data_IF_345459620261
#
_entry.id   IF_345459620261
#
_cell.length_a   1.000
_cell.length_b   1.000
_cell.length_c   1.000
_cell.angle_alpha   90.00
_cell.angle_beta   90.00
_cell.angle_gamma   90.00
#
_symmetry.space_group_name_H-M   'P 1'
#
loop_
_entity.id
_entity.type
_entity.pdbx_description
1 polymer ?
#
# COMPACT_ATOMS: atom_id res chain seq x y z
N UNK A 1 2.05 -12.90 -15.92
CA UNK A 1 2.41 -11.75 -15.73
C UNK A 1 2.75 -11.38 -14.08
N UNK A 2 3.26 -11.63 -13.23
CA UNK A 2 2.85 -11.39 -11.49
C UNK A 2 3.58 -10.72 -10.85
N UNK A 3 3.19 -10.17 -10.09
CA UNK A 3 4.13 -9.31 -8.74
C UNK A 3 4.77 -11.13 -7.90
N UNK A 4 5.77 -11.42 -8.80
CA UNK A 4 6.32 -12.60 -7.97
C UNK A 4 7.65 -12.08 -7.25
N UNK A 5 7.86 -10.63 -7.39
CA UNK A 5 9.31 -10.26 -6.58
C UNK A 5 8.65 -9.87 -5.48
N UNK A 6 7.29 -9.74 -5.16
CA UNK A 6 6.64 -8.58 -3.71
C UNK A 6 6.27 -10.57 -2.68
N UNK A 7 6.47 -11.85 -3.49
CA UNK A 7 6.07 -12.62 -2.76
C UNK A 7 6.72 -12.93 -1.54
N UNK A 8 6.10 -13.29 -0.41
CA UNK A 8 6.37 -13.47 0.98
C UNK A 8 6.44 -12.08 1.79
N UNK A 9 5.75 -10.90 0.80
CA UNK A 9 6.04 -9.52 1.40
C UNK A 9 4.57 -9.76 2.69
N UNK A 10 4.83 -9.79 4.21
CA UNK A 10 4.07 -9.36 5.03
C UNK A 10 3.33 -7.89 4.99
N UNK A 11 1.97 -8.12 5.57
CA UNK A 11 1.22 -7.00 5.72
C UNK A 11 1.61 -6.15 5.98
N UNK A 12 2.70 -6.21 7.31
CA UNK A 12 3.47 -4.80 8.18
C UNK A 12 4.58 -4.30 7.39
N UNK A 13 5.30 -5.38 6.74
CA UNK A 13 6.47 -4.84 5.21
C UNK A 13 5.51 -3.89 4.07
N UNK A 14 3.96 -4.69 3.77
CA UNK A 14 3.82 -3.38 3.01
C UNK A 14 3.40 -2.27 3.63
N UNK A 15 2.65 -2.43 4.91
CA UNK A 15 2.35 -0.89 5.42
C UNK A 15 3.34 0.09 5.16
N UNK A 16 4.94 -0.44 6.06
CA UNK A 16 5.93 0.26 6.50
C UNK A 16 6.30 0.69 4.98
N UNK A 17 6.37 0.14 4.27
CA UNK A 17 7.20 0.71 2.67
C UNK A 17 6.26 1.74 2.17
N UNK A 18 4.93 1.68 1.86
CA UNK A 18 4.18 2.29 1.16
C UNK A 18 4.42 3.73 2.19
N UNK A 19 4.52 3.74 3.96
CA UNK A 19 4.99 5.03 4.50
C UNK A 19 6.04 5.72 4.00
N UNK A 20 7.16 4.44 3.99
CA UNK A 20 8.29 5.39 3.64
C UNK A 20 8.30 5.93 2.43
N UNK A 21 8.07 5.58 1.40
CA UNK A 21 7.64 5.44 0.48
C UNK A 21 7.03 7.14 0.15
N UNK A 22 5.80 7.32 0.45
CA UNK A 22 5.25 8.62 1.16
C UNK A 22 6.01 9.77 1.96
N UNK A 23 6.87 9.05 3.25
CA UNK A 23 7.63 10.02 3.91
C UNK A 23 8.79 10.52 3.06
N UNK A 24 9.48 9.90 2.31
CA UNK A 24 10.08 10.45 0.84
C UNK A 24 9.37 11.33 0.02
N UNK A 25 8.22 10.91 -0.51
CA UNK A 25 7.68 11.71 -1.59
C UNK A 25 7.27 13.30 -0.69
N UNK A 26 7.17 13.06 0.26
CA UNK A 26 6.66 14.58 1.49
C UNK A 26 8.24 15.36 1.34
N UNK A 27 9.18 14.38 1.70
CA UNK A 27 10.57 14.91 1.65
C UNK A 27 11.07 16.12 0.49
N UNK A 28 10.35 15.38 -1.11
CA UNK A 28 10.97 16.02 -2.14
C UNK A 28 9.96 17.16 -2.72
N UNK A 29 10.70 18.49 -2.97
CA UNK A 29 9.55 19.40 -3.54
C UNK A 29 8.77 19.11 -4.55
N UNK A 30 9.76 18.50 -5.74
CA UNK A 30 9.31 18.56 -7.37
C UNK A 30 8.03 17.01 -6.74
N UNK A 31 7.95 16.52 -5.62
CA UNK A 31 6.47 15.55 -5.63
C UNK A 31 5.65 16.60 -5.09
N UNK A 32 4.13 16.79 -5.93
CA UNK A 32 3.05 17.40 -5.40
C UNK A 32 1.82 16.74 -5.27
N UNK A 33 1.60 15.21 -5.51
CA UNK A 33 1.36 14.24 -5.22
C UNK A 33 1.38 12.92 -5.18
N UNK A 34 0.41 11.81 -4.49
CA UNK A 34 1.20 10.92 -4.52
C UNK A 34 -0.35 10.40 -4.70
N UNK A 35 -1.08 8.91 -5.46
CA UNK A 35 -1.74 8.35 -5.77
C UNK A 35 -1.42 7.19 -5.37
N UNK A 36 -2.11 6.16 -4.51
CA UNK A 36 -2.29 5.01 -4.07
C UNK A 36 -3.20 4.22 -5.15
N UNK A 37 -2.59 3.04 -5.78
CA UNK A 37 -3.82 2.21 -6.26
C UNK A 37 -4.07 0.92 -5.86
N UNK A 38 -5.22 0.58 -6.06
CA UNK A 38 -5.71 -0.65 -5.10
C UNK A 38 -5.76 -0.37 -3.63
N UNK A 39 -6.96 0.42 -3.57
CA UNK A 39 -6.89 0.93 -2.14
C UNK A 39 -7.83 0.25 -1.45
N UNK A 40 -9.15 -0.32 -2.17
CA UNK A 40 -10.51 -1.56 -1.64
C UNK A 40 -10.62 -2.93 -2.48
N UNK A 41 -9.43 -3.05 -3.21
CA UNK A 41 -9.88 -3.74 -4.73
C UNK A 41 -9.90 -5.41 -3.61
N UNK A 42 -10.93 -5.97 -3.75
CA UNK A 42 -11.47 -7.60 -3.14
C UNK A 42 -11.17 -8.84 -3.78
N UNK A 43 -10.53 -8.31 -5.06
CA UNK A 43 -9.94 -10.18 -6.00
C UNK A 43 -9.16 -10.34 -4.78
N UNK A 44 -8.81 -11.74 -4.83
CA UNK A 44 -8.12 -12.34 -4.18
C UNK A 44 -7.38 -13.53 -5.13
N UNK A 45 -7.30 -13.65 -6.47
CA UNK A 45 -7.01 -14.89 -7.10
C UNK A 45 -5.43 -14.33 -7.63
N UNK A 46 -4.91 -14.97 -6.79
CA UNK A 46 -3.57 -15.41 -7.08
C UNK A 46 -2.95 -15.76 -8.82
N UNK A 47 -3.89 -16.01 -9.36
CA UNK A 47 -3.30 -17.12 -10.27
C UNK A 47 -4.24 -16.43 -12.29
N UNK A 48 -5.00 -15.10 -11.48
CA UNK A 48 -5.80 -14.61 -12.66
C UNK A 48 -5.22 -12.81 -12.52
N UNK A 49 -5.59 -12.37 -11.46
CA UNK A 49 -5.08 -11.10 -11.17
C UNK A 49 -3.55 -10.61 -10.88
N UNK A 50 -2.38 -10.37 -11.06
CA UNK A 50 -1.31 -10.22 -10.82
C UNK A 50 -1.58 -9.27 -9.32
N UNK A 51 -2.27 -8.52 -9.62
CA UNK A 51 -2.55 -7.62 -8.56
C UNK A 51 -3.42 -7.74 -7.18
N UNK A 52 -3.97 -9.03 -7.08
CA UNK A 52 -5.10 -9.10 -6.40
C UNK A 52 -4.35 -9.97 -4.95
N UNK A 53 -4.75 -9.47 -4.00
CA UNK A 53 -4.36 -9.30 -2.65
C UNK A 53 -2.80 -8.24 -1.89
N UNK A 54 -2.92 -7.34 -3.29
CA UNK A 54 -2.46 -6.21 -2.45
C UNK A 54 -3.02 -4.59 -2.28
N UNK A 55 -4.83 -5.17 -2.11
CA UNK A 55 -4.74 -3.90 -1.70
C UNK A 55 -5.00 -3.72 -0.40
N UNK A 56 -4.72 -2.36 0.28
CA UNK A 56 -4.58 -1.31 1.22
C UNK A 56 -5.54 -1.66 2.33
N UNK A 57 -6.81 -2.21 1.87
CA UNK A 57 -7.92 -2.63 2.73
C UNK A 57 -7.64 -4.11 2.95
N UNK A 58 -7.86 -4.20 3.99
CA UNK A 58 -7.45 -6.33 3.98
C UNK A 58 -9.23 -6.64 4.32
N UNK A 59 -9.31 -7.85 3.88
CA UNK A 59 -10.65 -8.75 3.84
C UNK A 59 -11.31 -8.70 5.24
N UNK A 60 -10.89 -8.58 6.72
CA UNK A 60 -11.57 -8.32 7.84
C UNK A 60 -11.40 -6.71 8.34
N UNK A 61 -11.76 -6.09 6.98
CA UNK A 61 -12.04 -4.22 7.14
C UNK A 61 -10.44 -3.58 7.75
N UNK A 62 -9.58 -4.07 8.26
CA UNK A 62 -7.86 -3.44 8.91
C UNK A 62 -7.56 -3.01 7.70
N UNK A 63 -6.73 -1.62 8.30
CA UNK A 63 -6.22 -1.10 7.35
C UNK A 63 -5.23 -0.54 7.87
N UNK A 64 -4.15 -1.47 7.97
CA UNK A 64 -2.48 -1.29 8.91
C UNK A 64 -1.97 -0.16 8.37
N UNK A 65 -1.63 0.03 6.82
CA UNK A 65 -1.18 1.12 5.64
C UNK A 65 -1.85 2.51 6.06
N UNK A 66 -2.99 2.61 6.51
CA UNK A 66 -3.91 3.70 6.79
C UNK A 66 -2.96 4.42 8.19
N UNK A 67 -3.22 3.46 9.31
CA UNK A 67 -2.70 3.66 10.43
C UNK A 67 -1.00 4.64 10.06
N UNK A 68 -0.42 3.88 9.69
CA UNK A 68 1.17 4.12 9.40
C UNK A 68 1.29 5.58 8.31
N UNK A 69 0.58 5.75 7.46
CA UNK A 69 0.01 6.47 6.21
C UNK A 69 -0.58 7.92 7.07
N UNK A 70 -0.97 7.72 8.18
CA UNK A 70 -1.79 9.20 8.99
C UNK A 70 -0.19 9.58 10.02
N UNK A 71 0.27 8.65 10.47
CA UNK A 71 1.46 9.12 11.33
C UNK A 71 2.57 10.02 10.29
N UNK A 72 2.52 9.99 9.03
CA UNK A 72 3.87 10.50 8.28
C UNK A 72 3.04 11.97 7.58
N UNK A 73 1.31 11.77 6.85
CA UNK A 73 0.95 12.85 6.67
C UNK A 73 0.44 13.41 7.51
N UNK A 74 0.99 13.63 8.90
CA UNK A 74 0.12 14.55 9.99
C UNK A 74 -1.38 14.40 9.91
N UNK A 75 -2.09 13.05 9.55
CA UNK A 75 -3.43 13.26 9.28
C UNK A 75 -4.45 14.45 9.78
N UNK A 76 -5.10 14.76 8.97
CA UNK A 76 -6.37 15.83 9.51
C UNK A 76 -7.48 15.08 9.51
#
# INVERSE_FOLDING_TARGET
>A
QNFAWASGTSVDEHAAWLAAAVQSAISDSRVKMVVVFNVDFTLYQVDGDPQAGYAMIRPNGSCPACDTLRNVTGGR
#
